data_IF_242812163608
#
_entry.id   IF_242812163608
#
_cell.length_a   1.000
_cell.length_b   1.000
_cell.length_c   1.000
_cell.angle_alpha   90.00
_cell.angle_beta   90.00
_cell.angle_gamma   90.00
#
_symmetry.space_group_name_H-M   'P 1'
#
loop_
_entity.id
_entity.type
_entity.pdbx_description
1 polymer ?
#
# COMPACT_ATOMS: atom_id res chain seq x y z
N UNK A 1 0.68 -63.12 51.07
CA UNK A 1 1.42 -61.72 51.57
C UNK A 1 2.61 -61.49 51.27
N UNK A 2 2.56 -59.94 51.59
CA UNK A 2 3.82 -58.77 51.34
C UNK A 2 3.29 -58.19 50.21
N UNK A 3 2.96 -56.45 50.27
CA UNK A 3 3.00 -55.77 49.93
C UNK A 3 4.26 -55.17 50.89
N UNK A 4 5.09 -53.94 50.71
CA UNK A 4 4.88 -52.83 49.97
C UNK A 4 5.75 -52.31 48.90
N UNK A 5 5.77 -51.09 48.16
CA UNK A 5 6.31 -49.80 47.84
C UNK A 5 6.06 -48.93 46.80
N UNK A 6 5.62 -47.98 47.68
CA UNK A 6 4.98 -46.95 46.73
C UNK A 6 6.05 -46.56 46.14
N UNK A 7 5.74 -46.35 44.71
CA UNK A 7 6.54 -45.01 44.04
C UNK A 7 4.90 -43.79 43.59
N UNK A 8 5.19 -43.06 44.30
CA UNK A 8 4.30 -42.12 44.02
C UNK A 8 5.25 -41.06 43.54
N UNK A 9 4.75 -40.43 42.12
CA UNK A 9 6.12 -39.39 41.64
C UNK A 9 6.59 -39.80 40.25
N UNK A 10 5.85 -40.05 38.53
CA UNK A 10 5.91 -39.60 38.09
C UNK A 10 5.10 -38.55 36.86
N UNK A 11 3.96 -38.21 38.03
CA UNK A 11 2.95 -36.94 37.51
C UNK A 11 4.06 -35.73 37.50
N UNK A 12 4.55 -35.57 36.34
CA UNK A 12 5.75 -34.05 36.21
C UNK A 12 6.40 -33.82 35.17
N UNK A 13 6.42 -34.54 34.07
CA UNK A 13 7.12 -34.35 32.92
C UNK A 13 6.29 -33.36 31.47
N UNK A 14 5.32 -32.33 32.15
CA UNK A 14 5.15 -31.19 31.42
C UNK A 14 6.52 -30.40 31.43
N UNK A 15 7.16 -31.07 30.77
CA UNK A 15 8.30 -29.47 30.29
C UNK A 15 7.65 -28.28 30.08
N UNK A 16 8.33 -27.87 31.68
CA UNK A 16 7.67 -26.16 31.31
C UNK A 16 8.37 -25.49 30.07
N UNK A 17 7.70 -25.44 29.08
CA UNK A 17 8.20 -24.61 27.56
C UNK A 17 8.01 -23.22 28.03
N UNK A 18 9.00 -23.00 28.91
CA UNK A 18 9.66 -21.19 28.94
C UNK A 18 9.23 -20.35 27.69
N UNK A 19 7.90 -20.38 27.10
CA UNK A 19 7.72 -19.19 25.92
C UNK A 19 8.33 -18.03 26.40
N UNK A 20 9.25 -17.11 26.16
CA UNK A 20 9.32 -15.58 26.41
C UNK A 20 7.90 -14.93 25.68
N UNK A 21 7.31 -14.60 26.99
CA UNK A 21 5.92 -13.39 26.52
C UNK A 21 6.75 -11.94 25.57
N UNK A 22 7.69 -12.44 25.11
CA UNK A 22 7.93 -11.04 24.24
C UNK A 22 8.41 -11.03 23.09
N UNK A 23 7.70 -11.90 21.91
CA UNK A 23 7.57 -11.90 20.47
C UNK A 23 6.29 -11.29 20.13
N UNK A 24 5.29 -10.69 20.87
CA UNK A 24 4.41 -10.10 20.37
C UNK A 24 3.96 -8.82 20.32
N UNK A 25 4.88 -7.92 19.96
CA UNK A 25 5.24 -6.58 20.22
C UNK A 25 6.19 -6.07 19.04
N UNK A 26 6.23 -5.90 17.90
CA UNK A 26 7.14 -5.31 17.06
C UNK A 26 6.24 -4.78 15.46
N UNK A 27 5.31 -5.38 15.05
CA UNK A 27 4.29 -4.91 14.07
C UNK A 27 3.84 -3.67 14.07
N UNK A 28 4.70 -2.53 14.59
CA UNK A 28 4.42 -1.18 14.54
C UNK A 28 2.73 -1.33 13.40
N UNK A 29 2.06 -0.79 13.17
CA UNK A 29 1.52 0.29 12.29
C UNK A 29 1.92 0.90 11.65
N UNK A 30 2.86 0.70 10.10
CA UNK A 30 2.68 2.11 9.66
C UNK A 30 2.03 2.71 9.13
N UNK A 31 1.49 3.78 9.88
CA UNK A 31 0.97 4.74 10.11
C UNK A 31 1.53 5.73 9.32
N UNK A 32 1.26 6.06 7.96
CA UNK A 32 1.23 7.04 7.00
C UNK A 32 0.92 8.28 7.95
N UNK A 33 2.40 8.66 9.13
CA UNK A 33 1.92 10.34 9.23
C UNK A 33 2.12 11.25 8.26
N UNK A 34 0.74 11.24 7.51
CA UNK A 34 0.02 12.55 6.96
C UNK A 34 0.80 13.54 7.91
N UNK A 35 1.89 14.19 7.57
CA UNK A 35 2.00 15.19 8.74
C UNK A 35 1.39 16.26 8.16
N UNK A 36 0.37 17.27 8.88
CA UNK A 36 -0.57 18.24 9.14
C UNK A 36 0.45 19.07 8.61
N UNK A 37 1.29 19.26 8.14
CA UNK A 37 1.81 20.78 7.35
C UNK A 37 0.85 20.72 6.05
N UNK A 38 -0.13 21.50 5.99
CA UNK A 38 -0.88 22.26 4.65
C UNK A 38 0.33 22.20 3.35
N UNK A 39 0.10 20.64 2.87
CA UNK A 39 0.77 20.63 1.75
C UNK A 39 -0.38 21.48 0.62
N UNK A 40 0.08 22.46 0.19
CA UNK A 40 -1.22 22.79 -0.15
C UNK A 40 -1.68 22.18 -1.06
N UNK A 41 -3.37 22.23 -1.25
CA UNK A 41 -4.03 21.61 -2.15
C UNK A 41 -3.82 21.66 -3.58
N UNK A 42 -3.36 22.84 -4.24
CA UNK A 42 -2.12 22.92 -5.84
C UNK A 42 -0.74 22.39 -5.27
N UNK A 43 0.02 21.81 -4.48
CA UNK A 43 1.06 20.74 -4.63
C UNK A 43 0.72 19.88 -4.78
N UNK A 44 -0.14 19.22 -3.84
CA UNK A 44 -0.62 17.56 -4.44
C UNK A 44 -1.10 17.51 -5.53
N UNK A 45 -2.25 18.29 -6.17
CA UNK A 45 -2.44 17.88 -7.77
C UNK A 45 -1.36 18.24 -8.54
N UNK A 46 -0.12 19.18 -8.55
CA UNK A 46 0.86 19.18 -9.37
C UNK A 46 1.44 17.87 -9.52
N UNK A 47 1.55 17.43 -8.06
CA UNK A 47 2.46 16.34 -7.94
C UNK A 47 1.40 15.18 -8.50
N UNK A 48 0.08 14.61 -8.54
CA UNK A 48 -0.56 14.45 -9.16
C UNK A 48 -0.46 14.19 -10.56
N UNK A 49 -0.40 15.48 -11.03
CA UNK A 49 -0.56 16.01 -12.76
C UNK A 49 0.95 15.06 -13.23
N UNK A 50 2.50 15.22 -12.21
CA UNK A 50 3.37 14.99 -12.67
C UNK A 50 3.15 13.61 -13.06
N UNK A 51 3.09 12.84 -11.86
CA UNK A 51 2.51 11.67 -11.62
C UNK A 51 1.81 11.00 -12.94
N UNK A 52 0.63 11.56 -13.05
CA UNK A 52 -0.28 11.20 -14.28
C UNK A 52 0.82 11.14 -15.60
N UNK A 53 1.62 12.24 -16.12
CA UNK A 53 2.65 12.07 -17.38
C UNK A 53 3.48 11.21 -16.90
N UNK A 54 4.05 10.89 -16.03
CA UNK A 54 5.34 9.85 -15.59
C UNK A 54 4.95 8.60 -15.75
N UNK A 55 4.00 8.04 -15.18
CA UNK A 55 2.79 6.66 -15.62
C UNK A 55 2.56 6.90 -17.27
N UNK A 56 2.49 7.78 -17.65
CA UNK A 56 1.66 7.70 -19.48
C UNK A 56 3.36 7.31 -20.08
N UNK A 57 3.97 8.26 -20.01
CA UNK A 57 5.28 7.88 -20.51
C UNK A 57 6.07 6.77 -20.21
N UNK A 58 6.25 6.32 -19.30
CA UNK A 58 6.65 4.82 -19.08
C UNK A 58 6.08 3.72 -19.97
N UNK A 59 4.35 3.84 -19.63
CA UNK A 59 4.20 3.08 -21.01
C UNK A 59 4.15 2.93 -21.89
N UNK A 60 4.68 4.09 -22.54
CA UNK A 60 4.70 4.22 -23.81
C UNK A 60 6.33 3.95 -23.90
N UNK A 61 7.01 4.15 -23.24
CA UNK A 61 8.44 3.51 -23.40
C UNK A 61 8.47 1.80 -23.37
N UNK A 62 7.72 1.73 -22.10
CA UNK A 62 7.46 -0.28 -21.83
C UNK A 62 6.87 -0.74 -23.45
N UNK A 63 6.27 -0.27 -24.25
CA UNK A 63 5.39 -0.25 -25.28
C UNK A 63 6.37 -0.47 -25.98
N UNK A 64 7.34 0.78 -26.79
CA UNK A 64 8.20 0.99 -27.91
C UNK A 64 9.36 -0.24 -27.56
N UNK A 65 9.76 -0.35 -25.85
CA UNK A 65 11.07 -1.52 -25.64
C UNK A 65 10.64 -2.89 -26.45
N UNK A 66 9.27 -3.16 -25.88
CA UNK A 66 8.71 -4.45 -26.17
C UNK A 66 8.63 -4.57 -27.56
N UNK A 67 7.96 -3.54 -28.50
CA UNK A 67 8.06 -3.62 -29.85
C UNK A 67 9.53 -3.57 -30.31
N UNK A 68 10.88 -2.94 -29.79
CA UNK A 68 12.03 -3.07 -30.31
C UNK A 68 12.62 -4.85 -30.12
N UNK A 69 12.07 -5.21 -29.62
CA UNK A 69 12.17 -7.08 -29.35
C UNK A 69 13.16 -6.84 -27.78
N UNK A 70 13.68 -5.31 -27.07
CA UNK A 70 14.31 -5.68 -25.77
C UNK A 70 13.94 -6.99 -24.88
N UNK A 71 14.59 -6.98 -23.81
CA UNK A 71 14.65 -8.06 -22.79
C UNK A 71 13.29 -7.16 -22.26
N UNK A 72 12.09 -7.16 -22.01
CA UNK A 72 11.35 -6.54 -21.65
C UNK A 72 9.85 -7.73 -21.66
N UNK A 73 9.41 -7.74 -20.23
CA UNK A 73 8.79 -9.12 -20.10
C UNK A 73 7.35 -8.55 -20.37
N UNK A 74 6.63 -8.87 -21.50
CA UNK A 74 5.16 -8.46 -22.16
C UNK A 74 4.19 -8.41 -20.84
N UNK A 75 4.30 -9.11 -19.63
CA UNK A 75 3.41 -8.24 -18.64
C UNK A 75 3.79 -7.14 -17.48
N UNK A 76 4.99 -7.04 -17.94
CA UNK A 76 5.77 -5.75 -17.41
C UNK A 76 5.21 -4.17 -18.14
N UNK A 77 5.02 -4.60 -19.18
CA UNK A 77 4.30 -4.08 -20.33
C UNK A 77 2.98 -3.55 -20.15
N UNK A 78 1.76 -4.69 -20.03
CA UNK A 78 0.74 -4.86 -19.66
C UNK A 78 0.18 -3.97 -18.26
N UNK A 79 0.92 -4.25 -17.81
CA UNK A 79 0.72 -4.09 -16.01
C UNK A 79 1.22 -2.25 -16.35
N UNK A 80 1.90 -1.88 -16.99
CA UNK A 80 2.53 0.12 -17.31
C UNK A 80 0.92 0.45 -17.88
N UNK A 81 0.75 -0.23 -18.69
CA UNK A 81 -0.80 0.36 -19.56
C UNK A 81 -1.81 0.12 -18.56
N UNK A 82 -1.74 -0.78 -17.92
CA UNK A 82 -3.25 -0.74 -17.01
C UNK A 82 -2.98 0.24 -15.86
N UNK A 83 -2.21 0.08 -15.40
CA UNK A 83 -1.48 1.15 -14.35
C UNK A 83 -1.94 2.40 -14.84
N UNK A 84 -1.43 2.84 -16.05
CA UNK A 84 -1.82 4.17 -16.89
C UNK A 84 -2.92 4.72 -17.51
N UNK A 85 -3.82 3.87 -17.32
CA UNK A 85 -4.92 4.00 -17.66
C UNK A 85 -5.80 3.99 -16.46
N UNK A 86 -5.89 3.32 -15.08
CA UNK A 86 -6.16 3.15 -14.02
C UNK A 86 -5.94 4.88 -13.42
N UNK A 87 -4.74 5.49 -13.32
CA UNK A 87 -4.33 6.45 -13.05
C UNK A 87 -5.04 7.68 -13.55
N UNK A 88 -5.33 7.84 -14.96
CA UNK A 88 -5.43 8.54 -15.87
C UNK A 88 -7.45 8.89 -15.67
N UNK A 89 -8.31 7.62 -15.27
CA UNK A 89 -9.75 7.75 -14.60
C UNK A 89 -9.40 8.48 -13.52
N UNK A 90 -8.59 8.11 -12.25
CA UNK A 90 -8.38 8.47 -11.38
C UNK A 90 -8.69 10.22 -11.49
N UNK A 91 -7.72 10.55 -12.46
CA UNK A 91 -7.36 12.25 -12.73
C UNK A 91 -8.40 12.88 -13.21
N UNK A 92 -8.82 12.22 -13.65
CA UNK A 92 -10.93 12.59 -14.65
C UNK A 92 -11.48 12.54 -13.32
N UNK A 93 -11.52 12.06 -12.38
CA UNK A 93 -12.70 12.20 -10.95
C UNK A 93 -11.69 13.23 -10.17
N UNK A 94 -10.84 13.36 -10.13
CA UNK A 94 -10.04 14.23 -9.28
C UNK A 94 -10.79 15.83 -9.95
N UNK A 95 -10.49 16.12 -10.93
CA UNK A 95 -10.51 16.45 -12.29
C UNK A 95 -12.26 17.87 -12.10
N UNK A 96 -12.88 16.49 -11.62
CA UNK A 96 -14.45 16.71 -11.79
C UNK A 96 -14.96 17.40 -10.28
N UNK A 97 -14.48 16.68 -9.18
CA UNK A 97 -14.35 16.84 -8.10
C UNK A 97 -14.01 18.26 -7.59
N UNK A 98 -12.77 18.76 -8.18
CA UNK A 98 -12.17 20.16 -7.75
C UNK A 98 -12.80 21.08 -8.59
N UNK A 99 -13.54 20.69 -9.64
CA UNK A 99 -14.56 21.76 -10.91
C UNK A 99 -15.76 21.85 -9.73
N UNK A 100 -16.34 21.26 -9.29
CA UNK A 100 -17.14 20.66 -8.51
C UNK A 100 -17.34 21.71 -6.55
N UNK A 101 -16.06 21.61 -6.47
CA UNK A 101 -15.65 22.17 -5.38
C UNK A 101 -15.38 24.04 -5.46
N UNK A 102 -14.85 23.91 -6.86
CA UNK A 102 -14.64 25.40 -7.16
C UNK A 102 -16.03 26.07 -7.00
N UNK A 103 -17.22 25.22 -7.81
CA UNK A 103 -18.68 26.08 -8.04
C UNK A 103 -19.25 25.98 -7.10
N UNK A 104 -19.05 24.96 -5.83
CA UNK A 104 -19.61 25.23 -4.18
C UNK A 104 -18.94 25.97 -3.55
N UNK A 105 -17.93 26.92 -3.40
CA UNK A 105 -17.49 27.69 -3.14
C UNK A 105 -17.71 28.95 -3.29
N UNK A 106 -18.43 29.46 -4.58
CA UNK A 106 -18.79 30.63 -5.48
C UNK A 106 -19.95 30.83 -4.98
N UNK A 107 -21.12 29.92 -4.99
CA UNK A 107 -22.03 29.34 -4.27
C UNK A 107 -22.70 30.03 -3.06
N UNK A 108 -21.39 29.97 -2.09
CA UNK A 108 -21.66 30.22 -0.88
C UNK A 108 -21.31 31.67 -0.48
N UNK A 109 -20.49 32.34 -1.73
CA UNK A 109 -20.21 33.83 -1.23
C UNK A 109 -21.11 34.89 -1.97
N UNK A 110 -22.23 34.65 -2.43
CA UNK A 110 -23.61 35.13 -2.89
C UNK A 110 -24.72 35.09 -2.22
#
# INVERSE_FOLDING_TARGET
>A
MSAPMSISGLEGVLGKVNIPETVLNTVQPVQPEIKTGAADFGDVLQTAIKSINETQINADNAISQLAAGQDIELHNVMLAVEQAGMTLQLALQVKNKITEAYQEIMRMQI
#
